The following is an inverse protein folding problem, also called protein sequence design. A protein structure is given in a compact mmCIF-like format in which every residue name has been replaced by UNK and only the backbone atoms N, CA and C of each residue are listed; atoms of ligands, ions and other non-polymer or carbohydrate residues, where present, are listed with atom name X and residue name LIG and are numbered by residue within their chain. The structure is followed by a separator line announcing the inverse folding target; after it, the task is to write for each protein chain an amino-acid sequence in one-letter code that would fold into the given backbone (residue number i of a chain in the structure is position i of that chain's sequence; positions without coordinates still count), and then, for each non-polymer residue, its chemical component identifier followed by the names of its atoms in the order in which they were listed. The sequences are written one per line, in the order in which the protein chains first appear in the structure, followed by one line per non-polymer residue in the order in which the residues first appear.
data_IF_005864304800
#
_entry.id   IF_005864304800
#
_cell.length_a   1.000
_cell.length_b   1.000
_cell.length_c   1.000
_cell.angle_alpha   90.00
_cell.angle_beta   90.00
_cell.angle_gamma   90.00
#
_symmetry.space_group_name_H-M   'P 1'
#
loop_
_entity.id
_entity.type
_entity.pdbx_description
1 polymer ?
#
# COMPACT_ATOMS: atom_id res chain seq x y z
N UNK A 1 6.19 -0.01 -11.77
CA UNK A 1 6.94 -0.19 -9.95
C UNK A 1 6.85 1.32 -9.55
N UNK A 2 6.79 2.50 -10.30
CA UNK A 2 6.88 3.96 -10.02
C UNK A 2 5.35 4.11 -9.31
N UNK A 3 4.57 3.83 -10.56
CA UNK A 3 3.12 3.67 -10.12
C UNK A 3 2.74 3.02 -8.82
N UNK A 4 3.29 2.05 -8.40
CA UNK A 4 3.31 1.32 -7.03
C UNK A 4 3.57 1.92 -6.04
N UNK A 5 4.92 2.88 -6.27
CA UNK A 5 5.85 3.65 -5.47
C UNK A 5 4.63 4.92 -5.15
N UNK A 6 3.92 5.35 -6.11
CA UNK A 6 3.43 6.87 -5.63
C UNK A 6 1.95 6.41 -5.30
N UNK A 7 1.08 5.42 -6.24
CA UNK A 7 -0.29 5.13 -4.81
C UNK A 7 -0.17 4.50 -3.80
N UNK A 8 1.15 4.10 -3.19
CA UNK A 8 1.58 4.03 -2.04
C UNK A 8 1.19 5.52 -1.62
N UNK A 9 2.71 5.88 -1.59
CA UNK A 9 2.50 7.41 -1.44
C UNK A 9 0.92 7.60 -1.08
N UNK A 10 0.50 7.77 -1.84
CA UNK A 10 -0.81 8.90 -2.46
C UNK A 10 -1.86 8.27 -1.29
N UNK A 11 -1.89 7.07 -0.73
CA UNK A 11 -2.89 6.33 0.01
C UNK A 11 -3.32 6.68 1.82
N UNK A 12 -1.63 8.02 2.18
CA UNK A 12 -1.48 7.98 3.19
C UNK A 12 -2.27 9.17 3.61
N UNK A 13 -2.39 10.30 2.88
CA UNK A 13 -3.02 11.60 2.20
C UNK A 13 -4.07 12.07 1.64
N UNK A 14 -3.78 11.07 0.34
CA UNK A 14 -4.73 11.61 -0.99
C UNK A 14 -6.17 12.00 -0.62
N UNK A 15 -7.13 12.53 -1.35
CA UNK A 15 -8.66 12.86 -0.80
C UNK A 15 -9.26 12.82 -2.20
N UNK A 16 -10.46 11.87 -2.39
CA UNK A 16 -11.13 12.42 -3.73
C UNK A 16 -11.50 13.44 -4.71
N UNK A 17 -11.13 13.52 -5.19
CA UNK A 17 -10.85 14.63 -6.52
C UNK A 17 -9.62 15.12 -6.42
N UNK A 18 -8.44 14.68 -5.76
CA UNK A 18 -7.39 14.90 -5.84
C UNK A 18 -6.86 14.60 -7.00
N UNK A 19 -5.44 15.54 -7.67
CA UNK A 19 -4.68 14.87 -8.94
C UNK A 19 -3.45 14.65 -8.60
N UNK A 20 -2.62 13.91 -9.11
CA UNK A 20 -1.00 13.90 -8.70
C UNK A 20 -0.26 14.07 -10.20
N UNK A 21 0.68 14.40 -10.40
CA UNK A 21 1.41 14.31 -11.72
C UNK A 21 2.53 13.64 -11.47
N UNK A 22 2.79 11.99 -12.18
CA UNK A 22 3.68 10.96 -11.76
C UNK A 22 5.00 11.20 -12.68
N UNK A 23 6.14 10.62 -12.00
CA UNK A 23 7.31 11.20 -12.45
C UNK A 23 7.42 10.93 -14.27
N UNK A 24 6.79 9.75 -14.93
CA UNK A 24 6.40 9.56 -16.27
C UNK A 24 5.77 10.59 -17.07
N UNK A 25 5.04 11.99 -16.28
CA UNK A 25 4.40 13.18 -16.79
C UNK A 25 2.68 12.33 -16.79
N UNK A 26 2.39 11.23 -16.49
CA UNK A 26 1.14 10.95 -16.29
C UNK A 26 0.13 11.33 -15.23
N UNK A 27 -0.93 12.60 -15.05
CA UNK A 27 -1.78 12.32 -14.54
C UNK A 27 -2.84 11.35 -13.73
N UNK A 28 -3.03 11.24 -12.56
CA UNK A 28 -3.59 10.13 -12.05
C UNK A 28 -4.86 11.42 -11.18
N UNK A 29 -5.73 10.58 -11.08
CA UNK A 29 -7.11 11.18 -9.88
C UNK A 29 -7.63 10.35 -8.99
N UNK A 30 -7.64 10.73 -7.79
CA UNK A 30 -8.53 10.25 -6.88
C UNK A 30 -10.01 10.25 -7.16
N UNK A 31 -10.45 8.83 -7.73
CA UNK A 31 -12.08 8.57 -8.19
C UNK A 31 -12.64 8.64 -6.72
N UNK A 32 -12.06 7.93 -5.46
CA UNK A 32 -12.76 7.68 -4.25
C UNK A 32 -11.65 7.33 -3.05
N UNK A 33 -12.16 7.84 -1.85
CA UNK A 33 -11.49 7.59 -0.94
C UNK A 33 -12.31 6.64 0.45
N UNK A 34 -11.55 6.35 1.33
CA UNK A 34 -12.35 5.46 2.58
C UNK A 34 -11.19 5.90 3.62
N UNK A 35 -11.21 6.29 4.98
CA UNK A 35 -10.58 6.89 5.85
C UNK A 35 -11.70 6.64 7.39
N UNK A 36 -10.90 5.88 8.57
CA UNK A 36 -11.71 5.79 9.76
C UNK A 36 -10.62 6.05 10.75
N UNK A 37 -10.87 7.00 11.54
CA UNK A 37 -9.72 7.25 12.82
C UNK A 37 -10.23 6.26 13.86
N UNK A 38 -10.94 5.32 13.82
CA UNK A 38 -11.44 4.28 15.15
C UNK A 38 -10.23 2.80 14.96
N UNK A 39 -10.15 3.07 13.75
CA UNK A 39 -9.12 1.72 13.35
C UNK A 39 -7.86 2.10 12.41
N UNK A 40 -7.54 3.32 11.73
CA UNK A 40 -6.60 4.11 11.39
C UNK A 40 -6.47 3.41 10.15
N UNK A 41 -7.42 2.75 9.24
CA UNK A 41 -7.57 2.31 8.13
C UNK A 41 -8.13 3.44 7.26
N UNK A 42 -6.89 3.25 5.80
CA UNK A 42 -6.86 4.23 4.76
C UNK A 42 -6.68 3.82 3.57
N UNK A 43 -7.57 4.38 2.97
CA UNK A 43 -7.58 3.66 1.16
C UNK A 43 -8.10 4.60 0.18
N UNK A 44 -7.42 4.85 -0.91
CA UNK A 44 -7.88 5.58 -2.11
C UNK A 44 -8.07 4.90 -3.58
N UNK A 45 -9.01 5.07 -4.21
CA UNK A 45 -8.90 3.99 -5.81
C UNK A 45 -8.46 5.60 -6.72
N UNK A 46 -7.08 5.15 -7.41
CA UNK A 46 -6.68 5.96 -8.27
C UNK A 46 -6.94 5.59 -10.04
N UNK A 47 -7.00 6.27 -10.54
CA UNK A 47 -7.04 6.27 -11.90
C UNK A 47 -6.16 6.95 -13.11
N UNK A 48 -5.15 6.74 -13.66
CA UNK A 48 -4.55 7.36 -14.90
C UNK A 48 -5.58 8.38 -15.65
N UNK A 49 -5.30 9.05 -15.81
CA UNK A 49 -6.19 10.21 -16.93
C UNK A 49 -6.20 9.76 -18.14
N UNK A 50 -5.25 8.87 -18.64
CA UNK A 50 -5.37 8.30 -20.12
C UNK A 50 -5.70 7.23 -20.14
N UNK A 51 -5.75 5.85 -19.50
CA UNK A 51 -6.56 4.90 -19.43
C UNK A 51 -6.87 4.37 -18.61
N UNK A 52 -7.90 3.16 -18.85
CA UNK A 52 -8.54 2.20 -17.83
C UNK A 52 -7.76 1.39 -17.03
N UNK A 53 -7.62 2.25 -16.26
CA UNK A 53 -6.45 1.50 -15.01
C UNK A 53 -6.90 1.98 -13.54
N UNK A 54 -7.93 0.91 -12.90
CA UNK A 54 -8.08 1.33 -11.41
C UNK A 54 -7.54 0.87 -10.06
N UNK A 55 -6.46 1.70 -9.36
CA UNK A 55 -5.61 0.52 -8.92
C UNK A 55 -6.35 1.50 -7.31
N UNK A 56 -6.63 0.46 -6.14
CA UNK A 56 -6.80 0.53 -5.24
C UNK A 56 -5.70 0.50 -4.22
N UNK A 57 -5.31 1.42 -3.18
CA UNK A 57 -4.28 1.24 -2.80
C UNK A 57 -4.56 1.38 -0.92
N UNK A 58 -4.16 1.12 -0.03
CA UNK A 58 -4.23 0.85 0.85
C UNK A 58 -2.95 1.63 1.74
N UNK A 59 -3.09 2.49 2.87
CA UNK A 59 -1.77 3.22 3.53
C UNK A 59 -1.61 2.10 4.60
N UNK A 60 -0.60 2.06 5.27
CA UNK A 60 -0.15 1.56 6.27
C UNK A 60 -0.25 2.58 7.49
N UNK A 61 0.46 2.36 8.85
CA UNK A 61 -0.27 2.50 10.06
C UNK A 61 0.98 4.11 10.38
N UNK A 62 0.24 5.10 10.46
CA UNK A 62 0.65 6.63 10.96
C UNK A 62 2.26 6.45 11.93
N UNK A 63 1.96 5.21 12.51
CA UNK A 63 3.38 5.03 13.44
C UNK A 63 3.61 4.10 13.45
N UNK A 64 4.63 3.28 12.25
CA UNK A 64 5.26 2.60 11.86
C UNK A 64 6.24 1.74 13.03
N UNK A 65 6.63 2.88 13.32
CA UNK A 65 7.75 2.58 14.63
C UNK A 65 7.44 2.46 15.75
N UNK A 66 6.36 2.68 16.33
CA UNK A 66 5.25 2.39 17.62
C UNK A 66 4.88 0.78 17.30
N UNK A 67 4.09 0.89 15.88
CA UNK A 67 3.30 -0.73 15.67
C UNK A 67 4.73 -1.72 15.69
N UNK A 68 6.03 -1.65 15.33
CA UNK A 68 7.26 -2.69 15.08
C UNK A 68 7.21 -2.90 17.08
N UNK A 69 7.12 -1.77 18.04
CA UNK A 69 7.14 -2.39 19.04
C UNK A 69 6.48 -2.92 20.20
N UNK A 70 5.52 -2.88 19.67
CA UNK A 70 4.19 -2.93 20.27
C UNK A 70 2.73 -3.62 19.45
N UNK A 71 3.53 -4.58 18.66
CA UNK A 71 3.03 -5.45 17.55
C UNK A 71 1.86 -6.49 18.05
N UNK A 72 1.77 -6.87 19.35
CA UNK A 72 0.85 -7.64 20.39
C UNK A 72 -0.64 -7.12 20.30
N UNK A 73 -0.43 -5.82 21.03
CA UNK A 73 -1.67 -5.13 21.19
C UNK A 73 -2.31 -4.81 19.86
N UNK A 74 -1.99 -4.53 18.48
CA UNK A 74 -2.09 -4.10 17.47
C UNK A 74 -2.83 -4.94 16.63
N UNK A 75 -2.83 -6.38 16.89
CA UNK A 75 -3.95 -7.42 16.32
C UNK A 75 -4.89 -7.06 16.47
N UNK A 76 -5.48 -7.09 16.86
CA UNK A 76 -7.27 -6.62 17.63
C UNK A 76 -7.79 -5.86 16.32
N UNK A 77 -6.83 -4.21 16.11
CA UNK A 77 -7.11 -3.65 14.84
C UNK A 77 -6.94 -4.05 13.87
N UNK A 78 -5.54 -4.84 13.32
CA UNK A 78 -5.53 -5.51 12.24
C UNK A 78 -6.46 -6.50 11.80
N UNK A 79 -7.33 -7.34 12.64
CA UNK A 79 -8.19 -7.75 12.04
C UNK A 79 -9.64 -7.11 11.72
N UNK A 80 -9.79 -6.27 12.17
CA UNK A 80 -10.52 -5.05 11.66
C UNK A 80 -10.43 -4.45 10.08
N UNK A 81 -9.15 -3.80 10.28
CA UNK A 81 -8.62 -3.65 9.00
C UNK A 81 -8.76 -4.37 7.54
N UNK A 82 -8.03 -5.82 7.95
CA UNK A 82 -8.43 -6.94 6.61
C UNK A 82 -9.77 -6.79 6.23
N UNK A 83 -10.59 -7.10 7.05
CA UNK A 83 -12.05 -7.06 6.92
C UNK A 83 -12.75 -5.88 6.34
N UNK A 84 -11.99 -4.89 6.87
CA UNK A 84 -12.28 -3.47 5.98
C UNK A 84 -11.68 -3.24 4.28
N UNK A 85 -10.86 -3.66 4.50
CA UNK A 85 -10.24 -3.64 3.48
C UNK A 85 -10.33 -4.47 2.46
N UNK A 86 -10.73 -5.90 2.75
CA UNK A 86 -11.84 -7.21 1.74
C UNK A 86 -13.86 -6.62 1.36
N UNK A 87 -14.19 -5.68 2.19
CA UNK A 87 -15.65 -5.37 1.82
C UNK A 87 -15.03 -4.29 0.94
N UNK A 88 -14.16 -3.20 1.32
CA UNK A 88 -14.01 -2.08 0.18
C UNK A 88 -13.59 -2.59 -0.91
N UNK A 89 -12.60 -3.47 -1.24
CA UNK A 89 -12.08 -4.23 -2.88
C UNK A 89 -13.67 -4.80 -3.49
N UNK A 90 -13.97 -5.39 -2.82
CA UNK A 90 -15.47 -6.16 -3.31
C UNK A 90 -16.43 -5.29 -3.60
N UNK A 91 -16.50 -3.98 -3.36
CA UNK A 91 -17.72 -2.95 -3.47
C UNK A 91 -17.02 -2.10 -4.63
N UNK A 92 -15.74 -1.65 -4.37
CA UNK A 92 -14.95 -0.86 -5.26
C UNK A 92 -14.99 -1.76 -6.91
N UNK A 93 -14.56 -3.15 -6.57
CA UNK A 93 -14.55 -4.32 -8.06
C UNK A 93 -16.19 -3.95 -8.83
N UNK A 94 -17.33 -4.09 -7.84
CA UNK A 94 -18.29 -3.94 -8.48
C UNK A 94 -18.57 -2.64 -9.03
N UNK A 95 -17.77 -1.42 -8.54
CA UNK A 95 -18.83 -0.03 -8.55
C UNK A 95 -17.52 0.46 -9.62
N UNK A 96 -16.40 0.22 -9.81
CA UNK A 96 -15.55 0.56 -10.68
C UNK A 96 -14.33 -0.33 -11.78
N UNK A 97 -14.24 -1.43 -11.42
CA UNK A 97 -13.55 -2.87 -11.49
C UNK A 97 -12.21 -2.76 -11.41
N UNK A 98 -12.15 -2.59 -10.20
CA UNK A 98 -10.58 -2.71 -9.80
C UNK A 98 -9.89 -3.87 -10.48
N UNK A 99 -8.67 -3.11 -10.78
CA UNK A 99 -7.74 -3.92 -12.03
C UNK A 99 -6.61 -4.02 -11.04
N UNK A 100 -6.20 -3.64 -9.92
CA UNK A 100 -4.94 -3.95 -9.13
C UNK A 100 -5.18 -3.34 -7.81
N UNK A 101 -4.53 -3.38 -6.70
CA UNK A 101 -3.92 -3.60 -5.42
C UNK A 101 -2.70 -3.13 -5.22
N UNK A 102 -2.62 -2.10 -4.14
CA UNK A 102 -1.50 -1.71 -4.13
C UNK A 102 -1.03 -1.35 -2.09
N UNK A 103 -0.23 -1.10 -1.90
CA UNK A 103 0.20 -0.87 -0.29
C UNK A 103 1.29 -0.94 0.11
N UNK A 104 1.70 0.18 1.42
CA UNK A 104 2.75 -0.21 1.93
C UNK A 104 2.45 -0.57 3.38
N UNK A 105 3.71 -1.29 3.71
CA UNK A 105 3.79 -1.71 5.36
C UNK A 105 2.65 -3.18 5.80
N UNK A 106 1.71 -2.70 6.38
CA UNK A 106 0.37 -2.65 6.89
C UNK A 106 -0.52 -2.71 5.68
N UNK A 107 -0.70 -1.63 4.71
CA UNK A 107 -0.78 -1.93 3.77
C UNK A 107 -1.09 -2.60 2.72
N UNK A 108 0.32 -2.96 2.56
CA UNK A 108 0.68 -4.17 1.91
C UNK A 108 0.39 -5.23 1.70
N UNK A 109 0.33 -6.04 3.46
CA UNK A 109 -0.80 -6.92 4.40
C UNK A 109 -2.08 -7.20 4.03
N UNK A 110 -2.73 -5.57 3.89
CA UNK A 110 -4.37 -5.37 3.72
C UNK A 110 -4.75 -5.65 2.04
N UNK A 111 -3.24 -5.44 0.84
CA UNK A 111 -3.37 -5.52 -0.28
C UNK A 111 -3.18 -6.75 -0.65
N UNK A 112 -2.55 -7.53 -0.51
CA UNK A 112 -1.83 -9.12 -0.53
C UNK A 112 -3.13 -10.07 0.07
N UNK A 113 -4.24 -9.85 1.74
CA UNK A 113 -5.18 -10.68 1.99
C UNK A 113 -6.08 -10.88 0.81
N UNK A 114 -6.47 -9.26 0.48
CA UNK A 114 -7.55 -8.50 -0.30
C UNK A 114 -7.08 -9.68 -1.89
N UNK A 115 -5.87 -9.44 -2.06
CA UNK A 115 -5.62 -10.46 -3.31
C UNK A 115 -5.52 -11.81 -3.36
N UNK A 116 -5.71 -12.33 -2.25
CA UNK A 116 -5.76 -13.30 -2.23
C UNK A 116 -7.27 -14.15 -2.12
N UNK A 117 -7.84 -13.15 -1.55
CA UNK A 117 -9.35 -13.60 -1.41
C UNK A 117 -10.20 -13.11 -2.77
N UNK A 118 -9.73 -12.10 -3.87
CA UNK A 118 -10.43 -11.83 -4.72
C UNK A 118 -9.68 -11.90 -5.78
N UNK A 119 -8.48 -12.65 -6.08
CA UNK A 119 -7.39 -13.06 -7.25
C UNK A 119 -6.83 -11.40 -8.27
N UNK A 120 -7.52 -10.34 -7.52
CA UNK A 120 -6.78 -9.42 -7.86
C UNK A 120 -5.25 -9.38 -7.60
N UNK A 121 -4.55 -8.84 -8.88
CA UNK A 121 -3.17 -8.78 -8.54
C UNK A 121 -2.77 -7.70 -7.70
N UNK A 122 -1.77 -7.90 -6.77
CA UNK A 122 -1.20 -6.42 -5.68
C UNK A 122 0.22 -6.48 -6.08
N UNK A 123 0.50 -5.27 -6.07
CA UNK A 123 1.61 -4.75 -5.31
C UNK A 123 2.44 -4.12 -4.16
N UNK A 124 3.05 -5.05 -3.78
CA UNK A 124 3.03 -4.30 -2.02
C UNK A 124 4.62 -3.56 -2.23
N UNK A 125 4.92 -2.54 -1.05
CA UNK A 125 6.37 -2.19 -0.24
C UNK A 125 6.45 -2.22 0.88
N UNK A 126 7.25 -3.17 1.65
CA UNK A 126 8.03 -3.43 2.79
C UNK A 126 6.31 -4.10 2.96
N UNK A 127 5.76 -5.18 3.09
CA UNK A 127 4.65 -5.13 3.65
C UNK A 127 5.06 -5.98 5.00
N UNK A 128 3.84 -5.57 5.38
CA UNK A 128 3.74 -6.50 6.82
C UNK A 128 3.40 -8.12 6.61
N UNK A 129 3.93 -8.72 7.64
CA UNK A 129 3.72 -10.00 8.12
C UNK A 129 1.91 -10.34 7.87
N UNK A 130 1.85 -11.33 7.10
CA UNK A 130 0.26 -11.79 7.61
C UNK A 130 0.40 -12.90 8.46
N UNK A 131 0.83 -12.96 9.63
CA UNK A 131 0.84 -13.89 10.94
C UNK A 131 -0.98 -14.48 10.65
N UNK A 132 -0.68 -15.53 10.99
CA UNK A 132 -1.52 -16.07 10.95
C UNK A 132 -3.33 -16.23 10.80
N UNK A 133 -3.17 -15.24 9.64
CA UNK A 133 -4.52 -15.00 8.91
C UNK A 133 -4.70 -16.34 7.37
N UNK A 134 -3.64 -16.42 6.95
CA UNK A 134 -3.33 -16.91 5.71
C UNK A 134 -3.61 -18.50 5.91
N UNK A 135 -3.77 -19.34 4.64
CA UNK A 135 -3.54 -20.90 4.64
C UNK A 135 -2.39 -20.88 4.36
N UNK A 136 -1.54 -22.14 4.42
CA UNK A 136 0.26 -22.40 4.25
C UNK A 136 -0.54 -22.34 2.57
N UNK A 137 -1.47 -23.13 2.05
CA UNK A 137 -1.32 -22.75 0.60
C UNK A 137 -1.56 -21.42 -0.13
N UNK A 138 -1.79 -20.48 0.58
CA UNK A 138 -1.78 -19.12 0.02
C UNK A 138 -0.16 -18.81 0.31
N UNK A 139 0.88 -18.71 1.15
CA UNK A 139 2.01 -18.40 1.26
C UNK A 139 3.52 -19.15 0.50
N UNK A 140 2.77 -20.33 -0.34
CA UNK A 140 3.50 -20.85 -1.35
C UNK A 140 3.05 -19.80 -2.40
N UNK A 141 4.29 -18.91 -2.75
CA UNK A 141 4.78 -18.48 -3.73
C UNK A 141 4.02 -17.59 -4.82
N UNK A 142 2.50 -17.03 -4.07
CA UNK A 142 1.74 -16.51 -4.95
C UNK A 142 2.02 -15.82 -6.05
N UNK A 143 1.88 -15.88 -7.64
CA UNK A 143 2.27 -15.65 -8.50
C UNK A 143 1.51 -13.92 -8.73
N UNK A 144 0.83 -14.00 -8.18
CA UNK A 144 -0.54 -12.70 -8.41
C UNK A 144 -0.13 -11.44 -7.19
N UNK A 145 1.30 -12.28 -6.61
CA UNK A 145 1.09 -10.41 -5.11
C UNK A 145 2.46 -10.56 -5.50
N UNK A 146 3.15 -8.95 -6.00
CA UNK A 146 4.94 -9.02 -5.95
C UNK A 146 4.93 -7.76 -4.37
N UNK A 147 6.21 -8.22 -3.71
CA UNK A 147 6.87 -7.62 -3.13
C UNK A 147 7.97 -6.69 -3.31
N UNK A 148 7.99 -5.70 -3.05
CA UNK A 148 9.64 -5.18 -3.37
C UNK A 148 9.65 -4.45 -1.73
N UNK A 149 10.61 -5.13 -1.68
CA UNK A 149 11.70 -5.51 -1.00
C UNK A 149 12.81 -4.85 -0.71
N UNK A 150 13.88 -3.89 0.41
CA UNK A 150 14.97 -3.52 0.31
C UNK A 150 16.04 -4.89 0.58
N UNK A 151 16.95 -4.93 -0.70
CA UNK A 151 17.94 -5.91 -1.40
C UNK A 151 18.62 -6.22 0.42
N UNK A 152 19.30 -4.84 1.42
CA UNK A 152 19.62 -4.55 2.72
C UNK A 152 18.90 -5.40 3.68
N UNK A 153 17.80 -5.51 3.33
CA UNK A 153 16.54 -5.28 4.62
C UNK A 153 16.05 -4.64 4.94
N UNK A 154 14.53 -4.75 5.71
CA UNK A 154 14.42 -3.57 6.84
C UNK A 154 13.58 -4.36 7.66
N UNK A 155 13.01 -3.81 8.71
CA UNK A 155 12.66 -4.25 9.83
C UNK A 155 11.05 -4.93 9.64
N UNK A 156 10.33 -4.52 9.12
CA UNK A 156 8.98 -5.36 8.85
C UNK A 156 9.18 -6.29 7.98
N UNK A 157 9.79 -6.51 6.65
CA UNK A 157 9.56 -7.01 5.70
C UNK A 157 10.86 -8.66 6.02
N UNK A 158 11.83 -8.17 7.10
CA UNK A 158 12.42 -9.26 7.63
C UNK A 158 11.97 -10.15 8.63
N UNK A 159 10.88 -9.53 9.22
CA UNK A 159 10.18 -10.77 10.63
C UNK A 159 9.74 -11.76 9.67
N UNK A 160 9.44 -12.76 10.63
CA UNK A 160 9.15 -13.89 10.60
C UNK A 160 7.46 -13.93 10.12
N UNK A 161 7.17 -14.90 9.02
CA UNK A 161 5.35 -14.49 8.47
C UNK A 161 5.56 -14.03 7.53
N UNK A 162 6.50 -13.78 6.70
CA UNK A 162 6.88 -12.81 5.80
C UNK A 162 5.55 -13.11 4.80
N UNK A 163 5.08 -12.17 3.88
CA UNK A 163 3.93 -11.66 3.28
C UNK A 163 3.81 -12.66 1.79
N UNK A 164 3.12 -13.51 2.00
CA UNK A 164 2.81 -14.34 0.27
C UNK A 164 2.84 -12.83 -0.77
N UNK A 165 3.73 -13.78 -1.73
CA UNK A 165 3.97 -14.06 -2.93
C UNK A 165 5.86 -13.68 -3.40
N UNK A 166 5.82 -13.07 -4.57
CA UNK A 166 7.43 -12.98 -5.34
C UNK A 166 8.09 -11.89 -4.78
N UNK A 167 9.16 -11.60 -4.41
CA UNK A 167 9.81 -10.76 -3.64
C UNK A 167 10.87 -10.20 -4.85
N UNK A 168 10.99 -9.12 -5.15
CA UNK A 168 11.57 -8.30 -5.98
C UNK A 168 12.85 -7.46 -4.88
N UNK A 169 13.57 -7.37 -5.02
CA UNK A 169 14.69 -7.19 -4.37
C UNK A 169 15.00 -5.28 -4.79
N UNK A 170 15.04 -4.39 -3.86
CA UNK A 170 15.32 -2.94 -4.66
C UNK A 170 16.21 -2.30 -3.49
N UNK A 171 16.87 -1.24 -4.20
CA UNK A 171 17.57 0.00 -3.67
C UNK A 171 16.97 0.49 -2.51
N UNK A 172 17.41 0.81 -1.58
CA UNK A 172 16.86 1.40 -0.98
C UNK A 172 17.75 2.66 0.07
N UNK A 173 17.51 3.72 0.77
CA UNK A 173 18.24 4.21 1.44
C UNK A 173 18.15 4.52 3.24
N UNK A 174 18.96 4.94 4.05
CA UNK A 174 19.13 4.78 5.34
C UNK A 174 19.15 3.39 5.56
N UNK A 175 18.57 3.42 7.16
CA UNK A 175 19.05 2.34 8.11
C UNK A 175 18.20 1.14 8.15
N UNK A 176 18.39 0.49 8.76
CA UNK A 176 17.37 -1.06 8.88
C UNK A 176 15.82 -0.18 9.54
N UNK A 177 15.86 0.96 10.04
CA UNK A 177 14.74 1.30 10.53
C UNK A 177 13.84 2.26 8.75
N UNK A 178 14.74 3.03 8.66
CA UNK A 178 14.14 4.17 7.78
C UNK A 178 14.09 3.74 6.48
N UNK A 179 14.61 2.73 6.38
CA UNK A 179 14.21 2.15 4.93
C UNK A 179 13.16 1.22 4.49
N UNK A 180 12.19 1.44 5.95
CA UNK A 180 11.22 1.03 5.80
C UNK A 180 9.64 2.43 5.03
N UNK A 181 10.54 3.13 5.22
CA UNK A 181 9.30 4.42 4.12
C UNK A 181 9.44 4.32 2.78
N UNK A 182 8.28 4.91 2.47
CA UNK A 182 8.32 4.68 0.98
C UNK A 182 9.04 5.46 -0.02
N UNK A 183 9.05 6.81 0.92
CA UNK A 183 10.39 8.06 0.43
C UNK A 183 11.72 7.47 0.18
N UNK A 184 11.93 6.45 0.89
CA UNK A 184 13.30 5.72 0.98
C UNK A 184 13.60 4.49 0.02
N UNK A 185 12.43 3.71 -0.19
CA UNK A 185 12.86 3.15 -1.38
C UNK A 185 12.51 3.50 -2.63
N UNK A 186 13.77 2.55 -3.37
CA UNK A 186 14.05 3.17 -4.97
C UNK A 186 13.89 4.91 -5.13
N UNK A 187 15.44 5.43 -4.11
CA UNK A 187 15.51 6.87 -4.05
C UNK A 187 15.39 7.80 -5.28
N UNK A 188 15.36 7.35 -6.43
CA UNK A 188 15.73 7.20 -8.07
C UNK A 188 14.85 7.71 -8.63
N UNK A 189 13.66 7.04 -7.94
CA UNK A 189 12.26 7.21 -8.68
C UNK A 189 11.59 7.81 -7.96
N UNK A 190 11.37 9.79 -8.36
CA UNK A 190 10.67 10.63 -7.49
C UNK A 190 8.83 10.50 -6.89
N UNK A 191 8.70 10.81 -5.91
CA UNK A 191 7.05 10.60 -5.49
C UNK A 191 5.93 11.46 -6.04
N UNK A 192 5.00 11.15 -6.91
CA UNK A 192 3.80 12.51 -7.53
C UNK A 192 3.83 13.55 -7.07
N UNK A 193 3.77 14.29 -7.85
CA UNK A 193 3.17 15.81 -6.92
C UNK A 193 1.87 15.84 -7.14
N UNK A 194 0.99 16.84 -6.01
CA UNK A 194 -0.40 17.06 -6.48
C UNK A 194 -0.25 18.47 -7.24
N UNK A 195 -1.39 18.10 -8.09
CA UNK A 195 -1.01 18.98 -8.82
C UNK A 195 -2.80 20.28 -8.61
N UNK A 196 -2.45 21.37 -9.39
CA UNK A 196 -3.15 22.23 -8.95
C UNK A 196 -3.25 23.31 -7.08
N UNK A 197 -2.09 22.52 -6.16
CA UNK A 197 -2.34 23.01 -5.13
C UNK A 197 -1.76 24.54 -5.27
N UNK A 198 -2.13 25.48 -5.56
CA UNK A 198 -1.21 26.85 -5.18
C UNK A 198 -1.13 26.82 -3.59
N UNK A 199 -0.05 27.65 -3.44
CA UNK A 199 0.64 27.63 -2.40
C UNK A 199 -0.56 27.82 -0.95
N UNK A 200 -0.89 26.70 0.18
CA UNK A 200 -1.50 26.93 1.02
C UNK A 200 -0.62 27.88 1.77
N UNK A 201 -0.95 28.96 2.20
CA UNK A 201 -0.95 30.44 3.31
C UNK A 201 -1.04 29.35 4.32
N UNK A 202 0.41 29.35 5.22
CA UNK A 202 0.33 29.01 6.73
C UNK A 202 -1.11 29.35 7.57
N UNK A 203 -1.76 28.91 8.00
CA UNK A 203 -2.89 29.21 9.00
C UNK A 203 -1.63 29.03 10.40
#
# INVERSE_FOLDING_TARGET
MAETKGVCQIAYDGVTGDRYSFPDGTIWSILADRATHLTGFKAVLTKPENRELYVLAFAGSDSVMDFIHDGIQALGGYSHQYTQALSLTLRYQREYGVHHLAGHSLGGGLAAYSSVRTRITASTINPAPLVGMMTIGSLRGNPQITNYVPANGEVVSSSWGRNPGRDIKVTATGNFLTRHMVGNMMPDIPLPVKVGGGASGSW
#
